data_IF_495227623340
#
_entry.id   IF_495227623340
#
_cell.length_a   1.000
_cell.length_b   1.000
_cell.length_c   1.000
_cell.angle_alpha   90.00
_cell.angle_beta   90.00
_cell.angle_gamma   90.00
#
_symmetry.space_group_name_H-M   'P 1'
#
loop_
_entity.id
_entity.type
_entity.pdbx_description
1 polymer ?
#
# COMPACT_ATOMS: atom_id res chain seq x y z
N UNK A 1 18.70 -1.28 8.35
CA UNK A 1 17.55 -0.29 7.41
C UNK A 1 16.76 -1.25 6.22
N UNK A 2 15.54 -0.89 6.27
CA UNK A 2 14.86 -1.81 5.66
C UNK A 2 14.51 -0.97 4.40
N UNK A 3 14.79 -1.69 2.96
CA UNK A 3 14.52 -0.94 1.95
C UNK A 3 12.70 -0.51 1.74
N UNK A 4 12.65 0.49 1.13
CA UNK A 4 11.30 1.21 1.04
C UNK A 4 10.36 0.13 0.47
N UNK A 5 11.38 -1.17 -1.01
CA UNK A 5 10.46 -1.93 -1.36
C UNK A 5 10.45 -3.27 -0.24
N UNK A 6 10.55 -3.01 0.56
CA UNK A 6 10.61 -4.27 2.31
C UNK A 6 9.25 -3.07 2.76
N UNK A 7 9.10 -2.66 3.20
CA UNK A 7 8.52 -1.64 3.99
C UNK A 7 7.11 -1.76 3.19
N UNK A 8 6.88 -1.54 1.67
CA UNK A 8 5.81 -1.55 0.87
C UNK A 8 5.11 -2.64 0.84
N UNK A 9 6.01 -3.79 0.22
CA UNK A 9 5.74 -5.40 0.63
C UNK A 9 4.23 -5.37 2.06
N UNK A 10 5.32 -5.04 3.51
CA UNK A 10 4.42 -5.25 4.60
C UNK A 10 3.47 -4.77 4.49
N UNK A 11 3.33 -3.24 4.31
CA UNK A 11 2.13 -2.91 4.58
C UNK A 11 1.12 -3.92 3.98
N UNK A 12 1.31 -4.15 2.74
CA UNK A 12 0.56 -4.99 1.66
C UNK A 12 0.13 -6.00 2.17
N UNK A 13 0.99 -7.02 2.37
CA UNK A 13 0.69 -8.22 2.88
C UNK A 13 -0.59 -8.45 4.24
N UNK A 14 -0.27 -6.96 4.97
CA UNK A 14 -0.84 -7.10 6.25
C UNK A 14 -2.37 -6.40 5.67
N UNK A 15 -2.20 -5.82 4.47
CA UNK A 15 -3.49 -5.25 4.17
C UNK A 15 -4.47 -6.33 3.46
N UNK A 16 -3.83 -7.14 3.06
CA UNK A 16 -4.16 -8.20 2.22
C UNK A 16 -4.78 -9.49 3.61
N UNK A 17 -3.63 -9.43 4.53
CA UNK A 17 -4.46 -10.38 5.51
C UNK A 17 -5.52 -9.57 6.29
N UNK A 18 -5.52 -8.72 6.50
CA UNK A 18 -7.01 -7.46 7.07
C UNK A 18 -7.65 -7.74 6.37
N UNK A 19 -8.00 -7.68 4.99
CA UNK A 19 -8.93 -7.96 4.47
C UNK A 19 -9.57 -9.61 4.49
N UNK A 20 -8.86 -10.50 4.90
CA UNK A 20 -8.98 -11.49 4.41
C UNK A 20 -9.80 -11.89 6.44
N UNK A 21 -9.27 -11.07 7.73
CA UNK A 21 -10.02 -10.98 8.83
C UNK A 21 -10.87 -9.99 8.81
N UNK A 22 -11.41 -9.92 7.76
CA UNK A 22 -12.75 -8.75 7.49
C UNK A 22 -12.39 -7.90 8.82
N UNK A 23 -11.17 -7.16 8.76
CA UNK A 23 -11.05 -5.47 9.49
C UNK A 23 -10.71 -4.51 8.24
N UNK A 24 -11.96 -4.20 7.99
CA UNK A 24 -11.53 -3.23 6.67
C UNK A 24 -11.18 -1.76 7.12
N UNK A 25 -11.58 -1.41 8.72
CA UNK A 25 -10.69 -0.10 8.88
C UNK A 25 -9.15 -0.28 9.17
N UNK A 26 -8.56 -1.51 9.64
CA UNK A 26 -7.31 -1.77 9.02
C UNK A 26 -6.51 -1.53 8.00
N UNK A 27 -7.07 -2.73 7.12
CA UNK A 27 -7.04 -2.52 5.74
C UNK A 27 -6.66 -1.58 5.36
N UNK A 28 -7.50 -0.57 5.60
CA UNK A 28 -7.64 0.90 4.72
C UNK A 28 -6.61 1.34 5.01
N UNK A 29 -6.49 2.01 6.66
CA UNK A 29 -4.79 2.39 7.08
C UNK A 29 -3.90 2.52 6.41
N UNK A 30 -3.40 0.51 6.45
CA UNK A 30 -2.48 -0.03 5.78
C UNK A 30 -2.76 0.27 4.45
N UNK A 31 -3.52 0.30 3.59
CA UNK A 31 -3.59 0.87 2.56
C UNK A 31 -3.26 1.81 2.05
N UNK A 32 -3.37 3.26 2.86
CA UNK A 32 -2.82 4.79 2.98
C UNK A 32 -1.23 4.49 2.75
N UNK A 33 -0.89 3.68 4.08
CA UNK A 33 0.85 3.82 4.23
C UNK A 33 1.34 3.07 2.94
N UNK A 34 0.85 1.74 2.61
CA UNK A 34 1.49 1.19 1.17
C UNK A 34 1.12 2.22 0.05
N UNK A 35 -0.25 3.36 -0.13
CA UNK A 35 -0.22 3.90 -1.58
C UNK A 35 0.37 4.60 -1.30
N UNK A 36 0.95 5.51 -0.40
CA UNK A 36 1.52 6.74 -0.32
C UNK A 36 3.38 6.15 -0.53
N UNK A 37 3.57 5.08 0.16
CA UNK A 37 5.30 5.08 -0.11
C UNK A 37 4.91 4.24 -1.38
N UNK A 38 4.49 3.68 -2.22
CA UNK A 38 4.19 3.47 -3.43
C UNK A 38 4.40 4.80 -4.69
N UNK A 39 4.11 5.70 -4.23
CA UNK A 39 3.90 6.65 -5.15
C UNK A 39 5.08 7.68 -4.64
N UNK A 40 5.90 7.18 -3.67
CA UNK A 40 7.20 7.89 -3.44
C UNK A 40 8.65 7.06 -4.36
N UNK A 41 7.68 5.76 -4.53
CA UNK A 41 8.62 5.37 -5.08
C UNK A 41 8.60 4.88 -6.81
N UNK A 42 7.78 5.93 -7.31
CA UNK A 42 7.07 6.11 -8.50
C UNK A 42 6.45 4.94 -8.83
N UNK A 43 5.97 4.33 -7.74
CA UNK A 43 5.16 2.82 -8.28
C UNK A 43 3.90 3.35 -8.53
N UNK A 44 2.72 3.97 -9.71
CA UNK A 44 1.90 5.43 -9.45
C UNK A 44 0.83 4.11 -9.61
N UNK A 45 0.82 2.80 -10.85
CA UNK A 45 -0.05 2.21 -10.61
C UNK A 45 -0.45 1.26 -9.16
N UNK A 46 0.21 1.05 -8.14
CA UNK A 46 0.00 0.46 -7.21
C UNK A 46 -0.73 1.61 -6.10
N UNK A 47 -0.28 2.72 -6.09
CA UNK A 47 -0.59 3.73 -5.60
C UNK A 47 -1.98 3.65 -6.04
N UNK A 48 -2.48 3.91 -7.26
CA UNK A 48 -4.20 4.03 -7.79
C UNK A 48 -4.31 2.82 -7.43
N UNK A 49 -4.18 1.64 -7.41
CA UNK A 49 -4.86 0.85 -6.92
C UNK A 49 -5.06 0.58 -5.28
N UNK A 50 -4.00 1.25 -4.29
CA UNK A 50 -4.47 1.05 -3.24
C UNK A 50 -5.74 1.99 -2.78
N UNK A 51 -5.49 3.50 -3.67
CA UNK A 51 -6.46 4.19 -3.60
C UNK A 51 -7.85 3.83 -4.01
N UNK A 52 -8.01 3.09 -5.34
CA UNK A 52 -9.06 2.43 -5.22
C UNK A 52 -9.49 1.41 -4.14
N UNK A 53 -9.41 0.45 -4.08
CA UNK A 53 -9.60 0.00 -3.02
C UNK A 53 -10.12 0.06 -1.99
N UNK A 54 -9.48 1.13 -1.38
CA UNK A 54 -9.84 2.09 -0.34
C UNK A 54 -11.19 2.57 -0.82
N UNK A 55 -11.42 3.63 -2.00
CA UNK A 55 -12.76 4.06 -2.22
C UNK A 55 -13.54 3.26 -2.36
N UNK A 56 -13.72 2.08 -3.09
CA UNK A 56 -14.79 1.04 -3.66
C UNK A 56 -14.99 0.51 -2.13
N UNK A 57 -14.40 0.51 -1.29
CA UNK A 57 -15.16 0.21 0.35
C UNK A 57 -15.33 0.98 1.58
N UNK A 58 -15.06 2.52 0.83
CA UNK A 58 -15.27 3.57 1.83
C UNK A 58 -15.18 4.59 0.77
N UNK A 59 -16.23 5.00 0.23
CA UNK A 59 -17.01 6.20 -0.53
C UNK A 59 -16.66 7.33 -0.45
N UNK A 60 -16.69 8.10 0.78
CA UNK A 60 -16.74 9.00 1.69
C UNK A 60 -15.26 8.44 2.54
N UNK A 61 -14.04 8.03 1.88
CA UNK A 61 -12.96 8.30 2.86
C UNK A 61 -12.12 9.39 2.33
N UNK A 62 -11.79 9.94 3.21
CA UNK A 62 -10.29 10.96 3.48
C UNK A 62 -9.90 11.22 1.86
N UNK A 63 -9.22 10.09 1.53
CA UNK A 63 -8.66 10.09 0.40
C UNK A 63 -9.05 10.40 -0.90
N UNK A 64 -10.58 10.49 -1.02
CA UNK A 64 -11.55 10.55 -2.48
C UNK A 64 -10.68 12.44 -2.47
N UNK A 65 -10.77 13.38 -1.79
CA UNK A 65 -10.41 14.56 -1.66
C UNK A 65 -9.12 15.12 -2.71
N UNK A 66 -7.98 13.99 -3.06
CA UNK A 66 -7.20 13.90 -3.99
C UNK A 66 -7.14 13.19 -5.04
N UNK A 67 -6.80 13.29 -6.26
CA UNK A 67 -6.66 12.25 -7.37
C UNK A 67 -5.25 11.37 -7.34
N UNK A 68 -4.40 11.60 -6.87
CA UNK A 68 -3.42 10.70 -5.92
C UNK A 68 -2.59 10.85 -4.86
N UNK A 69 -2.16 9.91 -4.43
CA UNK A 69 -1.57 9.74 -3.08
C UNK A 69 -0.50 10.96 -3.14
N UNK A 70 -0.24 11.10 -4.35
CA UNK A 70 1.32 12.01 -4.89
C UNK A 70 0.59 13.38 -4.42
N UNK A 71 -0.76 14.15 -5.06
CA UNK A 71 -0.79 15.14 -4.95
C UNK A 71 -1.47 15.46 -3.32
N UNK A 72 -1.64 13.94 -2.93
CA UNK A 72 -2.39 14.31 -1.03
C UNK A 72 -0.97 14.58 -0.24
N UNK A 73 0.00 14.04 -1.25
CA UNK A 73 1.22 14.27 0.09
C UNK A 73 1.41 16.01 0.04
N UNK A 74 1.39 16.72 -1.18
CA UNK A 74 1.16 18.54 -1.13
C UNK A 74 0.32 18.93 -0.18
N UNK A 75 -0.71 18.43 0.95
CA UNK A 75 -1.78 18.85 1.62
C UNK A 75 -1.11 18.67 2.96
N UNK A 76 -1.72 19.70 4.23
CA UNK A 76 -1.04 19.44 4.93
C UNK A 76 -2.11 18.77 6.18
N UNK A 77 -3.48 18.65 5.47
CA UNK A 77 -4.60 17.76 6.60
C UNK A 77 -4.02 16.33 6.53
N UNK A 78 -3.30 15.82 5.28
CA UNK A 78 -2.96 14.68 5.20
C UNK A 78 -2.24 14.29 5.19
N UNK A 79 -0.57 14.63 5.07
CA UNK A 79 0.27 14.96 5.76
C UNK A 79 0.21 14.52 7.49
N UNK A 80 -0.61 15.17 8.22
CA UNK A 80 -1.06 14.99 9.88
C UNK A 80 -1.87 13.81 9.50
N UNK A 81 -2.52 13.08 8.74
CA UNK A 81 -2.98 12.05 8.66
C UNK A 81 -2.08 11.27 8.73
N UNK A 82 -1.42 11.45 8.03
CA UNK A 82 -0.01 10.48 7.19
C UNK A 82 0.83 9.86 8.55
N UNK A 83 0.95 11.09 8.77
CA UNK A 83 1.96 11.22 10.05
C UNK A 83 1.29 9.99 11.68
N UNK A 84 -0.36 10.22 11.83
CA UNK A 84 -0.58 9.92 12.48
C UNK A 84 -0.89 8.12 12.62
N UNK A 85 -0.99 7.69 11.33
CA UNK A 85 -0.95 6.30 10.58
C UNK A 85 0.75 5.74 10.58
N UNK A 86 1.68 6.09 10.64
CA UNK A 86 2.94 6.27 10.49
C UNK A 86 3.11 6.16 12.20
N UNK A 87 2.84 6.96 13.34
CA UNK A 87 2.93 6.49 14.72
C UNK A 87 2.60 5.72 14.71
N UNK A 88 1.24 5.07 14.38
CA UNK A 88 0.20 3.70 14.87
C UNK A 88 0.64 2.63 14.32
N UNK A 89 1.11 2.45 13.21
CA UNK A 89 1.94 1.47 12.88
C UNK A 89 3.35 1.73 12.37
N UNK A 90 4.53 1.88 13.24
CA UNK A 90 5.49 1.61 13.20
C UNK A 90 6.08 0.32 12.70
N UNK A 91 7.17 0.38 11.80
CA UNK A 91 7.73 -0.88 10.68
C UNK A 91 8.22 -2.03 11.93
N UNK A 92 8.51 -1.89 13.22
CA UNK A 92 8.81 -2.66 14.41
C UNK A 92 7.05 -3.74 15.07
N UNK A 93 6.21 -3.19 14.52
CA UNK A 93 5.04 -3.76 14.88
C UNK A 93 4.50 -3.97 13.50
N UNK A 94 4.79 -3.34 12.47
CA UNK A 94 4.31 -4.19 11.31
C UNK A 94 4.71 -5.47 11.17
N UNK A 95 6.47 -5.68 11.47
CA UNK A 95 7.43 -6.74 11.30
C UNK A 95 6.76 -7.66 12.23
N UNK A 96 6.51 -7.63 13.48
CA UNK A 96 5.75 -8.22 14.29
C UNK A 96 4.35 -8.74 14.15
N UNK A 97 3.19 -7.97 13.59
CA UNK A 97 2.40 -8.18 13.36
C UNK A 97 2.16 -9.27 12.34
N UNK A 98 3.37 -9.36 11.20
CA UNK A 98 3.57 -9.82 9.91
C UNK A 98 3.92 -11.66 10.49
N UNK A 99 4.75 -11.50 11.52
CA UNK A 99 5.36 -12.72 12.30
C UNK A 99 4.58 -13.73 12.94
N UNK A 100 3.47 -12.68 13.56
CA UNK A 100 2.36 -13.19 14.22
C UNK A 100 1.43 -14.26 13.49
N UNK A 101 1.35 -13.67 11.66
CA UNK A 101 0.31 -13.86 10.52
C UNK A 101 1.00 -14.77 10.14
N UNK A 102 2.42 -15.53 10.72
CA UNK A 102 3.39 -16.47 9.82
C UNK A 102 3.70 -15.80 8.42
N UNK A 103 3.51 -14.82 8.27
CA UNK A 103 4.07 -14.21 6.51
C UNK A 103 5.46 -13.96 6.59
N UNK A 104 6.08 -15.04 6.00
CA UNK A 104 7.86 -15.09 5.75
C UNK A 104 7.93 -14.29 4.13
N UNK A 105 8.22 -12.79 4.73
CA UNK A 105 8.61 -12.14 3.32
C UNK A 105 10.19 -12.45 2.65
N UNK A 106 11.17 -13.12 3.45
CA UNK A 106 12.70 -13.04 3.74
C UNK A 106 13.07 -13.30 2.33
N UNK A 107 12.17 -14.31 1.52
CA UNK A 107 13.09 -14.80 0.13
C UNK A 107 11.61 -14.45 -1.18
N UNK A 108 10.71 -13.75 -0.24
CA UNK A 108 9.43 -13.85 -1.63
C UNK A 108 10.03 -12.59 -2.52
N UNK A 109 10.65 -11.28 -2.33
CA UNK A 109 11.24 -10.27 -3.20
C UNK A 109 11.59 -10.94 -3.98
N UNK A 110 12.86 -12.19 -3.48
CA UNK A 110 14.28 -12.17 -4.72
C UNK A 110 13.55 -13.05 -5.58
N UNK A 111 12.13 -13.61 -5.35
CA UNK A 111 11.40 -14.26 -6.65
C UNK A 111 10.98 -13.03 -7.67
N UNK A 112 11.18 -11.92 -7.70
CA UNK A 112 10.54 -11.10 -8.40
C UNK A 112 11.90 -9.87 -9.06
N UNK A 113 11.39 -9.60 -10.10
CA UNK A 113 12.52 -9.36 -11.17
C UNK A 113 12.45 -7.28 -10.81
N UNK A 114 10.84 -7.53 -10.35
CA UNK A 114 11.36 -5.47 -9.75
C UNK A 114 10.25 -5.22 -8.57
N UNK A 115 10.37 -4.51 -8.01
CA UNK A 115 9.47 -3.92 -6.94
C UNK A 115 8.36 -3.64 -7.05
N UNK A 116 7.76 -3.33 -8.40
CA UNK A 116 6.61 -3.05 -9.25
C UNK A 116 6.14 -4.50 -9.03
N UNK A 117 6.77 -5.02 -10.00
CA UNK A 117 5.76 -6.87 -10.11
C UNK A 117 5.91 -7.33 -8.60
N UNK A 118 6.54 -7.48 -7.47
CA UNK A 118 6.81 -7.98 -6.32
C UNK A 118 5.32 -7.66 -6.07
N UNK A 119 5.24 -6.12 -5.72
CA UNK A 119 3.67 -5.57 -5.12
C UNK A 119 2.34 -5.79 -6.46
N UNK A 120 2.27 -5.91 -7.68
CA UNK A 120 1.80 -6.65 -7.98
C UNK A 120 0.79 -7.74 -7.95
N UNK A 121 2.36 -8.77 -7.61
CA UNK A 121 1.94 -9.95 -7.31
C UNK A 121 1.35 -10.22 -5.75
N UNK A 122 1.77 -9.55 -4.52
CA UNK A 122 1.28 -9.37 -3.79
C UNK A 122 -0.20 -9.20 -3.76
N UNK A 123 -0.98 -7.78 -4.56
CA UNK A 123 -1.90 -7.27 -4.69
C UNK A 123 -2.94 -8.35 -5.31
N UNK A 124 -2.29 -9.67 -5.92
CA UNK A 124 -3.15 -10.86 -6.54
C UNK A 124 -3.49 -10.31 -7.99
N UNK A 125 -2.72 -9.44 -8.84
CA UNK A 125 -2.88 -8.81 -9.80
C UNK A 125 -1.54 -8.78 -10.17
N UNK A 126 -1.50 -8.47 -12.02
CA UNK A 126 -0.08 -8.38 -12.61
C UNK A 126 0.03 -7.19 -13.07
N UNK A 127 1.37 -6.74 -13.48
CA UNK A 127 1.90 -5.44 -13.90
C UNK A 127 0.85 -5.02 -15.23
N UNK A 128 0.69 -5.97 -16.18
CA UNK A 128 -0.04 -5.34 -17.30
C UNK A 128 -1.64 -5.28 -16.98
N UNK A 129 -1.75 -5.97 -15.93
CA UNK A 129 -3.47 -5.47 -15.84
C UNK A 129 -3.67 -4.06 -14.65
N UNK A 130 -2.38 -3.69 -14.27
CA UNK A 130 -2.63 -2.30 -13.40
C UNK A 130 -2.11 -1.28 -14.68
N UNK A 131 -1.29 -1.93 -15.44
CA UNK A 131 -0.83 -0.73 -16.33
C UNK A 131 -2.25 -0.54 -17.61
N UNK A 132 -2.85 -1.51 -17.85
CA UNK A 132 -4.21 -1.61 -18.27
C UNK A 132 -5.32 -0.36 -17.49
N UNK A 133 -5.26 -0.57 -16.47
CA UNK A 133 -6.17 0.15 -15.63
C UNK A 133 -6.00 1.08 -14.84
N UNK A 134 -4.67 1.46 -14.68
CA UNK A 134 -3.97 2.77 -13.56
C UNK A 134 -2.47 3.24 -14.82
N UNK A 135 -2.21 2.52 -15.95
CA UNK A 135 -1.47 3.01 -16.63
C UNK A 135 -1.68 4.03 -16.80
N UNK A 136 -1.31 5.42 -17.19
CA UNK A 136 -0.92 6.79 -17.74
C UNK A 136 -1.14 6.23 -19.30
N UNK A 137 -1.67 6.24 -19.99
CA UNK A 137 -1.73 6.30 -21.19
C UNK A 137 -1.35 8.02 -21.53
N UNK A 138 0.02 8.38 -21.87
CA UNK A 138 0.71 9.58 -22.23
C UNK A 138 2.11 9.79 -21.24
#
# INVERSE_FOLDING_TARGET
MHTPAKHLGMYLHLARASQQRRQPLVRDRLLVLAGVLAANMDLNPIAAYCRGEILSHNPQHLVRRWPTFGAALGDEDFQSHHKQLKRRYPSEKVEQMLVSLGIQMARERETYFSDYEYAAAILGTTTKRLDEQFGESE
#
